data_IF_074320484038
#
_entry.id   IF_074320484038
#
_cell.length_a   1.000
_cell.length_b   1.000
_cell.length_c   1.000
_cell.angle_alpha   90.00
_cell.angle_beta   90.00
_cell.angle_gamma   90.00
#
_symmetry.space_group_name_H-M   'P 1'
#
loop_
_entity.id
_entity.type
_entity.pdbx_description
1 polymer ?
#
# COMPACT_ATOMS: atom_id res chain seq x y z
N UNK A 1 -10.40 19.42 33.86
CA UNK A 1 -9.69 21.05 33.98
C UNK A 1 -8.07 20.18 33.28
N UNK A 2 -7.76 20.08 32.07
CA UNK A 2 -6.60 19.45 31.85
C UNK A 2 -5.17 20.35 31.95
N UNK A 3 -4.51 20.52 33.21
CA UNK A 3 -3.52 21.00 33.38
C UNK A 3 -2.60 21.10 32.25
N UNK A 4 -2.29 21.62 30.92
CA UNK A 4 -1.50 21.72 30.22
C UNK A 4 -0.10 22.69 30.64
N UNK A 5 0.99 22.11 31.36
CA UNK A 5 2.47 22.61 31.78
C UNK A 5 2.70 23.95 30.13
N UNK A 6 2.55 24.90 30.50
CA UNK A 6 2.92 26.48 29.83
C UNK A 6 4.33 26.08 29.30
N UNK A 7 4.09 26.17 27.89
CA UNK A 7 5.40 25.96 27.14
C UNK A 7 6.09 27.36 27.14
N UNK A 8 7.36 27.66 27.63
CA UNK A 8 7.79 28.89 28.00
C UNK A 8 8.76 28.53 26.88
N UNK A 9 8.78 29.89 25.88
CA UNK A 9 9.58 29.51 24.59
C UNK A 9 11.02 30.04 24.98
N UNK A 10 12.53 28.99 24.82
CA UNK A 10 13.68 28.94 25.20
C UNK A 10 14.40 28.52 25.75
N UNK A 11 13.38 27.79 27.08
CA UNK A 11 14.23 26.59 28.05
C UNK A 11 13.93 25.67 27.54
N UNK A 12 15.21 24.65 27.68
CA UNK A 12 15.50 23.21 27.46
C UNK A 12 14.70 22.45 28.77
N UNK A 13 12.97 22.12 28.09
CA UNK A 13 12.31 21.50 28.80
C UNK A 13 13.42 20.31 29.93
N UNK A 14 13.42 20.49 31.11
CA UNK A 14 13.86 18.71 31.96
C UNK A 14 12.64 17.94 31.46
N UNK A 15 13.02 16.84 30.94
CA UNK A 15 12.13 15.80 31.13
C UNK A 15 12.47 14.38 31.96
N UNK A 16 11.64 14.38 33.20
CA UNK A 16 11.76 13.42 34.22
C UNK A 16 11.18 11.98 33.69
N UNK A 17 11.15 11.12 34.50
CA UNK A 17 10.73 9.51 34.28
C UNK A 17 9.49 9.65 34.83
N UNK A 18 8.80 10.09 35.82
CA UNK A 18 7.43 10.42 35.96
C UNK A 18 6.67 11.27 35.09
N UNK A 19 7.04 12.60 34.70
CA UNK A 19 6.44 13.16 33.46
C UNK A 19 6.18 12.36 32.22
N UNK A 20 7.12 11.21 31.63
CA UNK A 20 6.77 10.23 30.94
C UNK A 20 6.17 9.14 31.48
N UNK A 21 6.07 8.37 32.68
CA UNK A 21 5.31 7.62 32.97
C UNK A 21 3.87 8.07 33.11
N UNK A 22 3.51 9.32 33.71
CA UNK A 22 2.02 10.27 33.72
C UNK A 22 1.44 10.29 31.82
N UNK A 23 2.53 10.27 31.07
CA UNK A 23 1.94 11.06 29.99
C UNK A 23 1.81 9.37 29.20
N UNK A 24 1.79 8.39 29.52
CA UNK A 24 1.98 6.93 29.02
C UNK A 24 0.80 6.48 29.40
N UNK A 25 0.20 6.76 30.81
CA UNK A 25 -0.91 6.40 31.44
C UNK A 25 -2.54 7.47 30.61
N UNK A 26 -2.13 8.04 30.15
CA UNK A 26 -3.13 9.17 29.96
C UNK A 26 -3.00 9.41 27.99
N UNK A 27 -2.27 8.47 27.10
CA UNK A 27 -2.36 8.03 25.83
C UNK A 27 -1.83 7.17 25.19
N UNK A 28 -2.27 6.22 24.50
CA UNK A 28 -2.27 4.92 23.84
C UNK A 28 -0.86 4.98 22.69
N UNK A 29 0.54 5.77 22.71
CA UNK A 29 1.46 5.71 21.92
C UNK A 29 2.60 6.48 22.71
N UNK A 30 3.42 6.28 22.11
CA UNK A 30 5.15 6.99 22.49
C UNK A 30 4.94 8.55 21.52
N UNK A 31 4.39 8.51 20.96
CA UNK A 31 3.60 9.53 19.97
C UNK A 31 3.49 10.91 20.61
N UNK A 32 2.14 9.67 20.52
CA UNK A 32 1.10 11.08 21.43
C UNK A 32 1.54 11.51 23.26
N UNK A 33 2.23 10.44 23.62
CA UNK A 33 2.95 11.31 24.39
C UNK A 33 3.52 11.85 24.75
N UNK A 34 4.93 11.76 23.37
CA UNK A 34 5.29 13.05 23.40
C UNK A 34 4.59 14.54 22.90
N UNK A 35 3.79 14.54 22.63
CA UNK A 35 2.85 15.51 22.38
C UNK A 35 1.63 15.82 23.67
N UNK A 36 1.24 15.18 24.39
CA UNK A 36 0.80 15.38 26.02
C UNK A 36 1.93 16.34 26.59
N UNK A 37 3.29 15.62 26.24
CA UNK A 37 4.23 16.77 27.56
C UNK A 37 4.61 17.65 26.53
N UNK A 38 4.41 18.12 25.80
CA UNK A 38 4.94 19.43 24.82
C UNK A 38 6.13 18.78 23.92
N UNK A 39 6.70 18.16 24.16
CA UNK A 39 8.09 18.08 23.32
C UNK A 39 8.22 17.46 22.07
N UNK A 40 9.00 17.45 20.71
CA UNK A 40 9.37 16.54 19.58
C UNK A 40 9.79 14.76 20.08
N UNK A 41 8.95 14.39 19.24
CA UNK A 41 9.18 12.55 19.62
C UNK A 41 10.30 12.15 19.86
N UNK A 42 11.41 12.73 18.68
CA UNK A 42 12.97 12.62 18.97
C UNK A 42 13.94 12.80 20.82
N UNK A 43 13.12 13.55 21.13
CA UNK A 43 13.66 14.00 22.67
C UNK A 43 12.91 13.25 23.39
N UNK A 44 11.60 12.66 23.45
CA UNK A 44 10.62 12.02 24.11
C UNK A 44 11.47 10.85 23.98
N UNK A 45 11.65 10.11 22.58
CA UNK A 45 12.25 9.09 22.47
C UNK A 45 13.75 8.29 23.21
N UNK A 46 14.39 9.86 23.10
CA UNK A 46 15.99 9.79 23.28
C UNK A 46 15.72 9.56 25.38
N UNK A 47 14.83 10.36 25.86
CA UNK A 47 14.14 9.99 27.44
C UNK A 47 13.81 8.71 28.08
N UNK A 48 12.91 8.71 27.21
CA UNK A 48 11.91 7.39 27.53
C UNK A 48 12.97 6.18 27.09
N UNK A 49 14.05 5.71 26.44
CA UNK A 49 14.80 4.84 25.92
C UNK A 49 16.04 4.58 27.32
N UNK A 50 16.41 6.34 27.47
CA UNK A 50 17.49 6.23 29.08
C UNK A 50 16.47 5.82 30.38
N UNK A 51 15.78 6.03 30.49
CA UNK A 51 14.64 5.91 31.76
C UNK A 51 14.29 4.38 31.62
N UNK A 52 14.57 3.23 30.15
CA UNK A 52 13.70 2.19 30.01
C UNK A 52 12.41 2.04 30.00
N UNK A 53 11.87 3.05 30.29
CA UNK A 53 10.32 3.02 29.69
C UNK A 53 9.68 3.03 28.26
N UNK A 54 10.41 3.15 27.46
CA UNK A 54 9.81 3.54 25.78
C UNK A 54 9.55 1.91 25.47
N UNK A 55 9.68 1.11 25.60
CA UNK A 55 9.20 -0.04 25.35
C UNK A 55 7.89 -0.76 25.85
N UNK A 56 7.67 0.03 26.86
CA UNK A 56 6.14 -0.65 27.27
C UNK A 56 5.31 0.67 26.99
N UNK A 57 5.28 1.68 26.15
CA UNK A 57 4.42 2.03 25.65
C UNK A 57 4.26 2.26 23.91
N UNK A 58 4.87 1.13 23.51
CA UNK A 58 4.77 0.78 22.39
C UNK A 58 3.13 0.43 21.86
N UNK A 59 3.10 1.34 20.10
CA UNK A 59 1.62 0.45 19.38
C UNK A 59 1.46 -0.70 19.40
N UNK A 60 0.64 -1.49 19.55
CA UNK A 60 0.82 -2.72 19.14
C UNK A 60 0.09 -2.80 17.73
N UNK A 61 0.75 -3.15 17.26
CA UNK A 61 0.74 -3.39 15.69
C UNK A 61 -0.54 -3.36 15.24
N UNK A 62 -0.99 -2.30 14.59
CA UNK A 62 -2.52 -1.81 14.01
C UNK A 62 -3.11 -1.07 14.79
N UNK A 63 -3.10 -0.71 15.90
CA UNK A 63 -3.35 0.47 16.93
C UNK A 63 -3.30 1.80 16.43
N UNK A 64 -4.15 2.82 16.32
CA UNK A 64 -3.68 4.10 15.94
C UNK A 64 -3.12 4.54 14.77
N UNK A 65 -2.97 3.61 13.47
CA UNK A 65 -2.41 4.02 12.38
C UNK A 65 -3.53 3.73 11.66
N UNK A 66 -4.52 4.45 11.32
CA UNK A 66 -5.54 3.76 9.89
C UNK A 66 -4.64 3.76 8.55
N UNK A 67 -3.86 2.72 8.77
CA UNK A 67 -3.52 2.46 7.06
C UNK A 67 -4.46 2.47 6.10
N UNK A 68 -4.43 4.28 5.97
CA UNK A 68 -5.66 4.56 4.55
C UNK A 68 -4.88 3.57 2.88
N UNK A 69 -4.33 2.85 3.08
CA UNK A 69 -3.50 1.93 2.09
C UNK A 69 -4.27 0.19 2.29
N UNK A 70 -4.74 -0.14 3.25
CA UNK A 70 -4.79 -1.43 3.75
C UNK A 70 -6.53 -1.69 3.58
N UNK A 71 -7.21 -0.81 4.08
CA UNK A 71 -8.58 -0.47 3.79
C UNK A 71 -9.43 -0.72 3.01
N UNK A 72 -8.75 -0.52 1.72
CA UNK A 72 -9.69 -0.95 0.16
C UNK A 72 -9.35 -1.53 -0.23
N UNK A 73 -9.10 -2.60 -0.55
CA UNK A 73 -8.69 -3.67 -1.32
C UNK A 73 -10.21 -3.63 -2.19
N UNK A 74 -10.67 -2.34 -2.91
CA UNK A 74 -11.85 -2.75 -4.05
C UNK A 74 -11.57 -3.84 -4.70
N UNK A 75 -12.51 -4.51 -4.28
CA UNK A 75 -13.19 -6.05 -5.05
C UNK A 75 -13.41 -6.17 -6.69
N UNK A 76 -12.06 -7.13 -7.10
CA UNK A 76 -11.83 -6.72 -8.58
C UNK A 76 -12.92 -7.06 -8.97
N UNK A 77 -14.32 -7.55 -8.90
CA UNK A 77 -15.26 -7.79 -9.32
C UNK A 77 -16.46 -6.80 -9.71
N UNK A 78 -16.06 -5.86 -8.81
CA UNK A 78 -16.95 -4.09 -8.99
C UNK A 78 -16.30 -3.80 -9.75
N UNK A 79 -14.91 -3.77 -10.27
CA UNK A 79 -14.27 -3.27 -11.40
C UNK A 79 -14.94 -3.72 -12.70
N UNK A 80 -14.21 -4.82 -13.05
CA UNK A 80 -14.55 -5.68 -14.13
C UNK A 80 -16.15 -5.94 -14.37
N UNK A 81 -17.04 -5.25 -13.16
CA UNK A 81 -18.69 -5.36 -14.08
C UNK A 81 -19.11 -4.13 -13.90
N UNK A 82 -17.93 -2.69 -13.85
CA UNK A 82 -18.48 -1.78 -14.23
C UNK A 82 -19.06 -0.47 -12.64
N UNK A 83 -19.29 -1.42 -11.87
CA UNK A 83 -19.69 -1.00 -10.59
C UNK A 83 -18.97 -0.03 -9.59
N UNK A 84 -17.78 -0.22 -9.94
CA UNK A 84 -16.83 0.68 -9.65
C UNK A 84 -15.69 1.44 -10.51
N UNK A 85 -15.34 2.18 -10.66
CA UNK A 85 -14.11 2.72 -11.60
C UNK A 85 -12.99 2.59 -10.69
N UNK A 86 -12.16 2.00 -11.42
CA UNK A 86 -10.44 1.43 -10.63
C UNK A 86 -9.75 3.09 -10.04
N UNK A 87 -9.39 2.82 -9.22
CA UNK A 87 -8.47 3.56 -8.38
C UNK A 87 -7.44 4.37 -9.48
N UNK A 88 -7.27 5.56 -9.55
CA UNK A 88 -6.23 6.69 -10.16
C UNK A 88 -4.68 5.95 -10.15
N UNK A 89 -4.22 4.97 -9.82
CA UNK A 89 -2.93 4.72 -9.57
C UNK A 89 -2.78 2.98 -9.83
N UNK A 90 -4.18 2.08 -10.10
CA UNK A 90 -3.77 1.21 -10.32
C UNK A 90 -2.69 0.44 -11.06
N UNK A 91 -1.77 -0.29 -11.18
CA UNK A 91 -0.97 -0.81 -11.29
C UNK A 91 -1.74 -2.06 -12.42
N UNK A 92 -1.52 -1.96 -14.24
CA UNK A 92 -2.18 -3.51 -14.56
C UNK A 92 -1.38 -4.54 -14.35
N UNK A 93 0.06 -4.36 -13.83
CA UNK A 93 0.54 -5.98 -13.40
C UNK A 93 -0.53 -5.97 -12.02
N UNK A 94 -0.45 -5.31 -11.08
CA UNK A 94 -1.23 -5.74 -9.85
C UNK A 94 -2.89 -5.77 -10.28
N UNK A 95 -3.15 -5.28 -11.21
CA UNK A 95 -4.43 -5.92 -11.86
C UNK A 95 -4.57 -7.28 -12.51
N UNK A 96 -3.56 -7.68 -13.17
CA UNK A 96 -3.81 -9.09 -14.13
C UNK A 96 -3.01 -10.14 -12.73
N UNK A 97 -2.56 -9.67 -11.48
CA UNK A 97 -2.22 -10.97 -10.66
C UNK A 97 -3.53 -11.04 -9.99
N UNK A 98 -4.37 -10.23 -9.83
CA UNK A 98 -5.57 -9.98 -9.33
C UNK A 98 -6.48 -10.99 -10.02
N UNK A 99 -6.33 -11.05 -10.95
CA UNK A 99 -7.57 -11.12 -12.08
C UNK A 99 -7.05 -12.87 -12.30
N UNK A 100 -6.23 -13.54 -12.16
CA UNK A 100 -5.33 -14.72 -11.87
C UNK A 100 -6.06 -14.97 -10.50
N UNK A 101 -5.44 -14.53 -9.62
CA UNK A 101 -5.39 -14.98 -8.25
C UNK A 101 -7.65 -15.18 -7.88
N UNK A 102 -8.54 -14.51 -8.41
CA UNK A 102 -9.96 -14.23 -7.93
C UNK A 102 -10.29 -15.17 -8.66
N UNK A 103 -9.79 -15.99 -9.83
CA UNK A 103 -9.99 -16.93 -11.09
C UNK A 103 -10.77 -16.14 -11.87
N UNK A 104 -10.78 -15.10 -12.54
CA UNK A 104 -11.27 -14.42 -13.26
C UNK A 104 -11.28 -14.52 -14.34
N UNK A 105 -9.54 -14.75 -14.87
CA UNK A 105 -9.01 -15.14 -16.16
C UNK A 105 -7.96 -15.95 -15.69
N UNK A 106 -7.38 -17.12 -16.43
CA UNK A 106 -6.47 -17.85 -16.49
C UNK A 106 -5.17 -17.40 -17.23
N UNK A 107 -4.04 -17.43 -16.79
CA UNK A 107 -2.56 -16.90 -17.21
C UNK A 107 -2.38 -17.42 -18.82
N UNK A 108 -2.73 -17.28 -19.77
CA UNK A 108 -2.73 -17.90 -21.12
C UNK A 108 -2.71 -16.76 -21.72
N UNK A 109 -2.56 -16.84 -22.87
CA UNK A 109 -2.54 -15.73 -23.89
C UNK A 109 -3.86 -16.27 -24.77
N UNK A 110 -4.39 -15.18 -24.98
CA UNK A 110 -6.19 -15.46 -25.24
C UNK A 110 -6.22 -15.90 -27.17
N UNK A 111 -4.75 -15.80 -27.71
CA UNK A 111 -4.86 -16.07 -29.27
C UNK A 111 -3.90 -17.16 -29.32
N UNK A 112 -3.20 -17.27 -28.53
CA UNK A 112 -2.64 -18.49 -29.25
C UNK A 112 -2.14 -19.69 -28.20
N UNK A 113 -2.76 -19.87 -26.80
CA UNK A 113 -2.95 -20.60 -25.48
C UNK A 113 -1.60 -20.15 -25.16
N UNK A 114 -0.40 -19.43 -25.29
CA UNK A 114 1.05 -19.23 -24.40
C UNK A 114 0.95 -19.34 -23.15
N UNK A 115 1.51 -20.11 -22.91
CA UNK A 115 0.92 -20.04 -20.83
C UNK A 115 2.51 -20.63 -20.43
N UNK A 116 3.87 -20.64 -21.48
CA UNK A 116 5.23 -21.40 -20.81
C UNK A 116 5.58 -20.00 -19.48
N UNK A 117 6.12 -20.39 -18.25
CA UNK A 117 6.89 -19.87 -17.02
C UNK A 117 8.62 -19.14 -18.19
N UNK A 118 8.51 -17.73 -17.81
CA UNK A 118 10.25 -17.95 -18.03
C UNK A 118 11.07 -17.81 -17.00
N UNK A 119 12.03 -18.58 -17.66
CA UNK A 119 12.86 -19.61 -17.16
C UNK A 119 13.98 -18.52 -16.00
N UNK A 120 13.13 -17.41 -16.05
CA UNK A 120 14.60 -16.57 -15.37
C UNK A 120 13.65 -15.95 -13.66
N UNK A 121 12.31 -15.52 -14.46
CA UNK A 121 11.09 -14.88 -13.55
C UNK A 121 10.06 -15.69 -12.79
N UNK A 122 9.83 -17.09 -13.60
CA UNK A 122 9.09 -18.40 -13.28
C UNK A 122 7.87 -17.77 -13.41
N UNK A 123 7.53 -16.74 -13.99
CA UNK A 123 6.10 -16.06 -14.61
C UNK A 123 5.82 -16.27 -15.92
N UNK A 124 4.55 -16.49 -16.34
CA UNK A 124 4.00 -16.27 -17.69
C UNK A 124 4.00 -14.93 -18.32
N UNK A 125 4.87 -14.66 -19.35
CA UNK A 125 4.84 -13.50 -19.86
C UNK A 125 3.93 -13.02 -20.65
N UNK A 126 3.02 -12.18 -20.13
CA UNK A 126 1.47 -11.79 -20.37
C UNK A 126 1.46 -10.32 -20.43
N UNK A 127 1.00 -9.40 -21.53
CA UNK A 127 0.20 -8.14 -20.99
C UNK A 127 -0.93 -8.15 -21.25
N UNK A 128 -1.72 -7.12 -20.28
CA UNK A 128 -2.84 -6.66 -20.75
C UNK A 128 -3.44 -6.15 -21.76
N UNK A 129 -4.14 -6.45 -22.90
CA UNK A 129 -4.84 -5.79 -24.11
C UNK A 129 -6.09 -5.46 -23.69
N UNK A 130 -6.69 -4.25 -23.92
CA UNK A 130 -7.82 -3.33 -23.95
C UNK A 130 -7.91 -3.48 -25.36
N UNK A 131 -9.22 -4.38 -25.74
CA UNK A 131 -9.84 -4.62 -26.99
C UNK A 131 -10.47 -3.45 -27.75
N UNK A 132 -10.97 -2.43 -26.81
CA UNK A 132 -11.23 -0.84 -27.68
C UNK A 132 -10.36 0.13 -27.51
N UNK A 133 -9.11 -0.51 -27.17
CA UNK A 133 -7.86 0.93 -27.08
C UNK A 133 -8.07 2.02 -25.15
N UNK A 134 -8.94 1.60 -25.06
CA UNK A 134 -9.12 2.23 -23.63
C UNK A 134 -8.78 1.66 -21.94
N UNK A 135 -7.26 2.21 -22.48
CA UNK A 135 -6.52 1.77 -20.57
C UNK A 135 -7.34 1.97 -19.66
N UNK A 136 -8.74 2.79 -19.29
CA UNK A 136 -9.55 2.87 -18.52
C UNK A 136 -10.31 2.26 -18.73
N UNK A 137 -10.65 1.16 -19.08
CA UNK A 137 -11.99 0.51 -19.27
C UNK A 137 -11.59 -0.87 -19.13
N UNK A 138 -11.90 -1.55 -17.40
CA UNK A 138 -11.48 -2.30 -16.91
C UNK A 138 -12.66 -3.36 -17.06
N UNK A 139 -14.21 -3.55 -17.79
CA UNK A 139 -14.73 -4.02 -18.18
C UNK A 139 -14.21 -5.78 -18.43
N UNK A 140 -14.23 -6.63 -18.23
CA UNK A 140 -14.34 -8.03 -18.19
C UNK A 140 -14.15 -8.21 -19.61
N UNK A 141 -15.03 -8.17 -20.83
CA UNK A 141 -15.35 -8.39 -22.24
C UNK A 141 -14.04 -7.34 -22.84
N UNK A 142 -13.99 -6.37 -22.00
CA UNK A 142 -12.72 -5.44 -23.05
C UNK A 142 -10.84 -6.20 -22.31
N UNK A 143 -10.81 -6.94 -21.89
CA UNK A 143 -10.06 -7.35 -21.33
C UNK A 143 -9.54 -8.76 -22.22
N UNK A 144 -8.08 -8.59 -22.31
CA UNK A 144 -7.35 -10.21 -22.61
C UNK A 144 -6.02 -10.21 -22.22
N UNK A 145 -5.20 -11.08 -22.52
CA UNK A 145 -4.15 -11.40 -21.93
C UNK A 145 -3.73 -11.93 -23.17
N UNK A 146 -2.36 -11.01 -23.88
CA UNK A 146 -1.38 -11.38 -24.63
C UNK A 146 -0.19 -11.55 -24.81
N UNK A 147 0.66 -12.87 -25.33
CA UNK A 147 1.80 -13.16 -25.41
C UNK A 147 2.46 -11.93 -26.32
N UNK A 148 3.78 -11.66 -26.35
CA UNK A 148 4.84 -10.47 -26.99
C UNK A 148 4.57 -10.40 -28.09
N UNK A 149 3.99 -11.86 -28.75
CA UNK A 149 4.15 -11.90 -30.02
C UNK A 149 2.72 -11.27 -30.41
N UNK A 150 1.91 -11.95 -29.83
CA UNK A 150 0.44 -11.54 -29.89
C UNK A 150 0.06 -10.00 -29.80
N UNK A 151 0.59 -9.55 -28.86
CA UNK A 151 0.16 -8.27 -28.43
C UNK A 151 0.92 -7.08 -29.48
N UNK A 152 2.40 -7.79 -29.96
CA UNK A 152 2.90 -6.96 -30.86
C UNK A 152 2.15 -6.93 -32.19
N UNK A 153 1.54 -8.17 -33.04
CA UNK A 153 0.21 -8.09 -33.60
C UNK A 153 -0.49 -7.25 -34.29
N UNK A 154 -1.27 -7.28 -32.76
CA UNK A 154 -2.58 -6.44 -33.28
C UNK A 154 -2.47 -4.82 -32.83
N UNK A 155 -0.92 -4.80 -32.01
CA UNK A 155 -0.67 -3.08 -31.55
C UNK A 155 0.19 -2.58 -32.39
N UNK A 156 1.03 -3.15 -33.08
CA UNK A 156 2.50 -2.65 -34.13
C UNK A 156 3.82 -2.01 -32.55
N UNK A 157 3.07 -2.10 -31.55
CA UNK A 157 4.78 -1.81 -30.80
C UNK A 157 4.13 -2.27 -29.07
N UNK A 158 5.50 -2.75 -28.97
CA UNK A 158 5.35 -3.14 -27.54
C UNK A 158 4.76 -2.13 -26.47
N UNK A 159 4.17 -2.09 -25.32
CA UNK A 159 4.11 -1.51 -24.07
C UNK A 159 5.14 -1.35 -23.71
N UNK A 160 5.94 -0.29 -23.28
CA UNK A 160 7.18 -0.05 -22.34
C UNK A 160 7.31 -1.50 -21.47
N UNK A 161 8.69 -1.68 -21.88
CA UNK A 161 9.53 -2.88 -21.15
C UNK A 161 9.17 -3.47 -19.76
N UNK A 162 8.54 -2.58 -19.03
CA UNK A 162 7.78 -2.74 -18.00
C UNK A 162 6.53 -3.33 -17.41
N UNK A 163 6.15 -4.09 -18.51
CA UNK A 163 4.93 -4.59 -18.92
C UNK A 163 4.51 -5.97 -18.54
N UNK A 164 5.77 -6.19 -19.21
CA UNK A 164 5.65 -8.10 -19.37
C UNK A 164 5.89 -8.84 -18.57
N UNK A 165 7.59 -8.59 -18.02
CA UNK A 165 8.04 -10.03 -17.52
C UNK A 165 8.76 -8.56 -15.77
N UNK A 166 7.90 -8.84 -14.98
CA UNK A 166 8.77 -8.52 -13.66
C UNK A 166 8.20 -9.06 -12.29
#
# INVERSE_FOLDING_TARGET
MTNRPLNIPGRRKVITKNMILESQKHTKSNMAAARWIGVSYNTYRKWAKYYNVFEQHLNQKGVGVKKGWAVYKVPVHDIITGKRKPPKRWSHKVFKKRLIEDGYMQEECAVCSYNEENLKTQNVCLAIDFIDGDHQNFLIDNIRFLCANCYLSFNGMFPSSKVFCK
#
